data_IF_271171079658
#
_entry.id   IF_271171079658
#
_cell.length_a   1.000
_cell.length_b   1.000
_cell.length_c   1.000
_cell.angle_alpha   90.00
_cell.angle_beta   90.00
_cell.angle_gamma   90.00
#
_symmetry.space_group_name_H-M   'P 1'
#
loop_
_entity.id
_entity.type
_entity.pdbx_description
1 polymer ?
#
# COMPACT_ATOMS: atom_id res chain seq x y z
N UNK A 1 -48.70 19.17 31.51
CA UNK A 1 -48.04 18.72 30.82
C UNK A 1 -47.03 17.69 30.31
N UNK A 2 -47.33 16.21 30.13
CA UNK A 2 -46.49 15.71 30.35
C UNK A 2 -46.20 15.04 28.54
N UNK A 3 -44.87 14.79 28.61
CA UNK A 3 -43.94 14.36 27.39
C UNK A 3 -44.17 13.11 27.14
N UNK A 4 -44.96 12.44 26.28
CA UNK A 4 -44.97 11.05 26.09
C UNK A 4 -43.45 10.73 25.16
N UNK A 5 -42.99 9.63 25.63
CA UNK A 5 -41.52 9.69 25.15
C UNK A 5 -42.10 8.51 23.59
N UNK A 6 -42.13 9.15 22.28
CA UNK A 6 -42.07 8.07 21.03
C UNK A 6 -40.93 7.31 21.29
N UNK A 7 -41.63 5.91 20.95
CA UNK A 7 -40.98 4.37 20.77
C UNK A 7 -40.63 4.48 19.57
N UNK A 8 -38.50 4.09 19.49
CA UNK A 8 -38.45 3.98 17.99
C UNK A 8 -38.85 2.95 17.33
N UNK A 9 -38.90 2.51 16.58
CA UNK A 9 -39.22 0.95 15.76
C UNK A 9 -37.87 0.47 15.42
N UNK A 10 -37.62 -1.05 15.14
CA UNK A 10 -36.18 -0.95 14.82
C UNK A 10 -35.79 -0.97 13.48
N UNK A 11 -35.09 -0.20 13.11
CA UNK A 11 -34.36 0.12 11.64
C UNK A 11 -34.16 -1.34 10.63
N UNK A 12 -34.47 -1.06 9.37
CA UNK A 12 -34.32 -2.71 8.58
C UNK A 12 -33.30 -3.00 8.29
N UNK A 13 -33.43 -4.44 7.68
CA UNK A 13 -31.56 -4.49 7.41
C UNK A 13 -31.72 -4.84 6.08
N UNK A 14 -30.86 -3.49 5.60
CA UNK A 14 -30.94 -3.26 4.09
C UNK A 14 -30.12 -3.50 3.63
N UNK A 15 -29.03 -5.05 3.70
CA UNK A 15 -27.93 -5.62 3.35
C UNK A 15 -27.91 -7.40 3.44
N UNK A 16 -27.82 -7.77 2.38
CA UNK A 16 -27.96 -9.12 2.75
C UNK A 16 -26.62 -9.68 2.70
N UNK A 17 -26.74 -10.49 3.67
CA UNK A 17 -25.26 -11.14 4.80
C UNK A 17 -24.80 -12.47 3.92
N UNK A 18 -24.21 -12.98 4.21
CA UNK A 18 -23.55 -14.07 3.96
C UNK A 18 -24.15 -15.34 4.61
N UNK A 19 -24.41 -15.13 6.07
CA UNK A 19 -25.50 -16.44 6.17
C UNK A 19 -26.15 -16.52 5.29
N UNK A 20 -27.61 -15.27 5.29
CA UNK A 20 -28.58 -14.75 3.85
C UNK A 20 -28.55 -15.57 2.52
N UNK A 21 -26.81 -15.47 2.08
CA UNK A 21 -26.62 -16.11 0.94
C UNK A 21 -26.58 -17.50 1.10
N UNK A 22 -25.78 -18.40 2.17
CA UNK A 22 -25.64 -19.40 2.31
C UNK A 22 -27.14 -20.47 2.46
N UNK A 23 -28.13 -19.49 2.96
CA UNK A 23 -29.57 -20.18 3.23
C UNK A 23 -29.76 -20.01 1.39
N UNK A 24 -30.20 -19.38 0.78
CA UNK A 24 -30.22 -19.18 -0.69
C UNK A 24 -29.71 -19.83 -1.04
N UNK A 25 -28.36 -20.36 -1.44
CA UNK A 25 -27.33 -20.92 -1.90
C UNK A 25 -27.77 -23.04 -1.82
N UNK A 26 -28.42 -23.00 0.01
CA UNK A 26 -28.33 -24.76 0.58
C UNK A 26 -27.46 -24.79 0.47
N UNK A 27 -26.37 -23.84 1.11
CA UNK A 27 -25.23 -24.57 1.01
C UNK A 27 -24.04 -23.69 2.32
N UNK A 28 -23.37 -23.99 3.26
CA UNK A 28 -22.79 -23.85 4.60
C UNK A 28 -22.04 -22.24 4.21
N UNK A 29 -22.26 -21.75 5.04
CA UNK A 29 -21.46 -20.00 5.04
C UNK A 29 -19.85 -20.50 4.68
N UNK A 30 -19.33 -21.41 5.23
CA UNK A 30 -17.91 -22.05 4.40
C UNK A 30 -17.54 -22.16 3.15
N UNK A 31 -18.71 -23.21 2.73
CA UNK A 31 -19.09 -23.15 1.00
C UNK A 31 -19.07 -22.01 0.39
N UNK A 32 -20.09 -21.04 0.37
CA UNK A 32 -19.86 -19.79 0.25
C UNK A 32 -18.90 -19.04 0.11
N UNK A 33 -18.27 -18.92 1.45
CA UNK A 33 -16.81 -18.40 1.48
C UNK A 33 -15.98 -18.31 0.43
N UNK A 34 -15.80 -20.05 0.32
CA UNK A 34 -14.80 -20.57 -0.66
C UNK A 34 -15.54 -20.55 -2.35
N UNK A 35 -16.50 -20.38 -2.20
CA UNK A 35 -17.27 -20.41 -3.31
C UNK A 35 -16.98 -18.81 -4.31
N UNK A 36 -17.53 -18.23 -3.38
CA UNK A 36 -17.06 -16.54 -3.92
C UNK A 36 -15.49 -16.28 -3.78
N UNK A 37 -14.36 -16.77 -3.13
CA UNK A 37 -13.03 -16.85 -3.63
C UNK A 37 -12.38 -17.40 -4.55
N UNK A 38 -13.59 -18.66 -5.36
CA UNK A 38 -12.86 -18.94 -6.43
C UNK A 38 -11.92 -20.40 -5.93
N UNK A 39 -12.18 -20.81 -4.92
CA UNK A 39 -11.65 -22.37 -4.14
C UNK A 39 -11.93 -23.48 -5.24
N UNK A 40 -10.68 -24.25 -5.24
CA UNK A 40 -11.24 -25.59 -6.06
C UNK A 40 -11.41 -26.48 -4.84
N UNK A 41 -11.47 -26.09 -3.78
CA UNK A 41 -12.59 -27.20 -3.07
C UNK A 41 -14.00 -27.27 -3.22
N UNK A 42 -14.80 -25.87 -4.04
CA UNK A 42 -15.88 -26.26 -4.10
C UNK A 42 -16.34 -26.71 -5.52
N UNK A 43 -17.26 -27.50 -5.95
CA UNK A 43 -18.02 -28.37 -7.31
C UNK A 43 -17.41 -26.97 -8.68
N UNK A 44 -17.68 -26.84 -9.64
CA UNK A 44 -17.04 -25.93 -10.47
C UNK A 44 -19.31 -25.40 -10.12
N UNK A 45 -20.39 -26.13 -10.63
CA UNK A 45 -21.77 -26.21 -10.54
C UNK A 45 -22.20 -25.16 -9.07
N UNK A 46 -21.45 -25.65 -7.96
CA UNK A 46 -21.80 -25.00 -6.70
C UNK A 46 -21.13 -23.62 -6.77
N UNK A 47 -20.18 -23.41 -7.20
CA UNK A 47 -19.81 -22.03 -7.19
C UNK A 47 -20.12 -21.19 -8.41
N UNK A 48 -20.69 -21.81 -9.39
CA UNK A 48 -21.60 -20.74 -10.74
C UNK A 48 -22.64 -20.35 -9.97
N UNK A 49 -23.69 -21.36 -8.93
CA UNK A 49 -24.46 -21.24 -8.27
C UNK A 49 -24.25 -19.68 -7.33
N UNK A 50 -23.84 -19.93 -6.39
CA UNK A 50 -23.30 -18.54 -5.53
C UNK A 50 -22.58 -17.51 -6.24
N UNK A 51 -22.08 -17.84 -6.63
CA UNK A 51 -21.47 -16.34 -7.81
C UNK A 51 -22.67 -15.47 -8.45
N UNK A 52 -23.61 -16.54 -9.03
CA UNK A 52 -24.86 -16.00 -9.51
C UNK A 52 -26.23 -14.93 -8.86
N UNK A 53 -25.84 -16.03 -7.59
CA UNK A 53 -26.91 -15.18 -6.50
C UNK A 53 -25.89 -14.37 -5.80
N UNK A 54 -24.94 -14.27 -5.65
CA UNK A 54 -24.56 -13.05 -5.18
C UNK A 54 -24.26 -11.96 -5.99
N UNK A 55 -24.12 -12.45 -7.47
CA UNK A 55 -24.32 -11.17 -8.58
C UNK A 55 -25.98 -10.68 -8.35
N UNK A 56 -26.83 -11.60 -8.10
CA UNK A 56 -28.64 -11.65 -8.48
C UNK A 56 -28.90 -10.41 -7.30
N UNK A 57 -28.20 -10.45 -6.47
CA UNK A 57 -28.65 -9.68 -4.86
C UNK A 57 -27.58 -8.55 -4.52
N UNK A 58 -26.63 -8.31 -5.28
CA UNK A 58 -26.02 -7.30 -4.96
C UNK A 58 -24.54 -7.57 -4.14
N UNK A 59 -24.68 -8.67 -3.53
CA UNK A 59 -23.88 -9.40 -2.54
C UNK A 59 -22.39 -9.23 -2.99
N UNK A 60 -21.15 -8.17 -2.60
CA UNK A 60 -19.98 -8.33 -2.44
C UNK A 60 -19.47 -8.94 -1.24
N UNK A 61 -18.34 -9.95 -1.66
CA UNK A 61 -17.66 -10.13 -0.35
C UNK A 61 -17.01 -9.01 -0.04
N UNK A 62 -16.74 -8.85 1.07
CA UNK A 62 -16.55 -7.48 1.95
C UNK A 62 -14.43 -8.47 2.29
N UNK A 63 -14.03 -7.58 1.38
CA UNK A 63 -12.72 -8.18 0.98
C UNK A 63 -11.93 -8.14 2.59
N UNK A 64 -12.21 -6.72 3.07
CA UNK A 64 -11.59 -6.31 4.27
C UNK A 64 -11.59 -7.40 5.58
N UNK A 65 -12.90 -7.34 5.84
CA UNK A 65 -13.38 -8.81 6.12
C UNK A 65 -12.89 -9.81 5.92
N UNK A 66 -12.66 -10.51 5.07
CA UNK A 66 -11.64 -11.92 4.85
C UNK A 66 -10.34 -11.36 5.28
N UNK A 67 -9.77 -10.49 4.12
CA UNK A 67 -8.68 -10.04 5.21
C UNK A 67 -7.91 -10.46 6.45
N UNK A 68 -8.90 -9.56 7.04
CA UNK A 68 -9.15 -9.71 8.47
C UNK A 68 -8.80 -11.15 9.34
N UNK A 69 -9.62 -11.96 8.82
CA UNK A 69 -9.42 -13.23 9.14
C UNK A 69 -8.68 -14.00 8.42
N UNK A 70 -7.63 -13.40 7.58
CA UNK A 70 -6.27 -14.38 7.05
C UNK A 70 -5.10 -13.91 7.53
N UNK A 71 -5.28 -12.84 8.54
CA UNK A 71 -3.95 -11.65 9.09
C UNK A 71 -3.53 -11.31 8.28
N UNK A 72 -4.00 -11.43 6.46
CA UNK A 72 -3.12 -10.67 5.64
C UNK A 72 -4.32 -9.47 4.59
N UNK A 73 -3.71 -8.57 4.26
CA UNK A 73 -4.23 -7.53 4.00
C UNK A 73 -4.05 -7.75 2.25
N UNK A 74 -2.83 -8.45 1.50
CA UNK A 74 -2.14 -8.65 0.27
C UNK A 74 -2.53 -7.19 -0.62
N UNK A 75 -1.70 -6.58 0.22
CA UNK A 75 -1.83 -5.20 -0.15
C UNK A 75 -0.15 -4.50 0.94
N UNK A 76 0.82 -3.47 0.00
CA UNK A 76 1.77 -2.91 0.15
C UNK A 76 1.49 -1.58 0.50
N UNK A 77 1.94 -1.13 1.40
CA UNK A 77 1.46 0.50 1.81
C UNK A 77 2.92 1.55 1.05
N UNK A 78 2.89 2.26 0.00
CA UNK A 78 3.86 3.12 -0.62
C UNK A 78 3.57 4.21 -0.16
N UNK A 79 4.70 4.55 1.20
CA UNK A 79 4.46 6.30 1.78
C UNK A 79 5.30 6.97 1.19
N UNK A 80 4.71 8.23 0.42
CA UNK A 80 5.78 9.04 -0.40
C UNK A 80 5.72 10.25 0.55
N UNK A 81 6.91 10.47 0.99
CA UNK A 81 7.87 11.57 1.94
C UNK A 81 7.99 12.59 0.48
N UNK A 82 7.41 12.85 -0.31
CA UNK A 82 7.32 14.09 -1.38
C UNK A 82 6.40 15.33 -0.92
N UNK A 83 7.36 16.42 -0.20
CA UNK A 83 6.45 17.69 -0.18
C UNK A 83 6.68 18.28 -1.34
N UNK A 84 5.54 18.58 -1.74
CA UNK A 84 5.18 18.94 -2.58
C UNK A 84 6.12 20.61 -2.73
N UNK A 85 6.62 20.79 -4.00
CA UNK A 85 7.33 21.86 -4.06
C UNK A 85 7.51 22.15 -5.36
N UNK A 86 7.48 23.48 -5.66
CA UNK A 86 7.53 23.92 -7.73
C UNK A 86 8.91 22.80 -8.03
N UNK A 87 9.74 22.78 -7.30
CA UNK A 87 10.82 22.23 -7.56
C UNK A 87 11.00 20.70 -7.88
N UNK A 88 9.87 19.75 -6.88
CA UNK A 88 9.57 19.08 -6.67
C UNK A 88 8.07 18.06 -6.91
N UNK A 89 8.00 18.17 -8.06
CA UNK A 89 6.77 17.95 -8.03
C UNK A 89 6.28 16.28 -8.27
N UNK A 90 5.36 15.49 -7.64
CA UNK A 90 4.60 14.05 -7.92
C UNK A 90 4.53 13.74 -9.07
N UNK A 91 4.50 14.73 -10.24
CA UNK A 91 4.35 14.41 -11.72
C UNK A 91 5.22 14.59 -12.70
N UNK A 92 6.68 14.49 -12.12
CA UNK A 92 7.66 14.37 -12.55
C UNK A 92 8.21 13.16 -13.37
N UNK A 93 8.41 12.71 -14.22
CA UNK A 93 8.59 11.08 -14.78
C UNK A 93 9.59 10.55 -13.75
N UNK A 94 10.40 10.77 -13.31
CA UNK A 94 10.96 10.09 -12.07
C UNK A 94 9.68 9.16 -10.79
N UNK A 95 9.63 10.07 -10.40
CA UNK A 95 8.56 9.64 -9.27
C UNK A 95 8.03 8.57 -9.47
N UNK A 96 6.86 8.65 -11.00
CA UNK A 96 6.02 8.12 -11.82
C UNK A 96 6.61 7.09 -12.43
N UNK A 97 7.45 6.71 -12.78
CA UNK A 97 8.36 5.73 -13.21
C UNK A 97 8.75 4.66 -11.89
N UNK A 98 8.81 4.89 -10.82
CA UNK A 98 9.04 4.36 -9.81
C UNK A 98 8.00 4.03 -8.67
N UNK A 99 7.32 4.60 -9.09
CA UNK A 99 6.05 3.73 -8.42
C UNK A 99 5.30 3.13 -9.80
N UNK A 100 5.93 2.88 -11.05
CA UNK A 100 4.63 2.17 -11.85
C UNK A 100 5.80 0.74 -11.94
N UNK A 101 6.83 1.14 -11.25
CA UNK A 101 8.00 -0.35 -11.07
C UNK A 101 7.15 -1.13 -10.37
N UNK A 102 7.32 -0.53 -9.20
CA UNK A 102 6.82 -0.82 -7.43
C UNK A 102 5.18 -1.53 -8.02
N UNK A 103 4.45 -1.00 -8.79
CA UNK A 103 3.07 -1.51 -8.93
C UNK A 103 3.20 -2.55 -9.96
N UNK A 104 4.16 -2.82 -10.91
CA UNK A 104 4.24 -3.88 -11.61
C UNK A 104 4.63 -4.99 -10.64
N UNK A 105 5.90 -4.98 -9.79
CA UNK A 105 6.28 -6.50 -9.27
C UNK A 105 5.24 -6.50 -7.72
N UNK A 106 4.62 -5.97 -7.43
CA UNK A 106 3.69 -6.23 -5.97
C UNK A 106 2.60 -6.75 -7.11
N UNK A 107 1.65 -6.37 -7.99
CA UNK A 107 0.62 -7.01 -9.17
C UNK A 107 1.30 -8.22 -9.24
N UNK A 108 2.32 -8.37 -9.80
CA UNK A 108 3.20 -9.61 -10.22
C UNK A 108 3.07 -10.78 -9.03
N UNK A 109 3.72 -10.15 -7.82
CA UNK A 109 3.22 -11.00 -6.79
C UNK A 109 1.70 -10.87 -5.93
N UNK A 110 0.59 -10.51 -6.37
CA UNK A 110 -0.27 -10.46 -6.13
C UNK A 110 -0.63 -9.52 -4.98
N UNK A 111 -0.14 -8.67 -4.98
CA UNK A 111 -0.23 -7.44 -4.16
C UNK A 111 -0.61 -6.48 -4.30
N UNK A 112 -1.61 -5.92 -3.81
CA UNK A 112 -2.48 -4.24 -4.06
C UNK A 112 -1.65 -3.24 -3.42
N UNK A 113 -1.10 -2.33 -4.70
CA UNK A 113 -0.54 -0.63 -3.79
C UNK A 113 -1.23 0.23 -3.18
N UNK A 114 -1.04 0.19 -1.72
CA UNK A 114 -1.60 0.93 -1.09
C UNK A 114 -1.14 2.97 -0.94
N UNK A 115 -1.06 3.54 -2.05
CA UNK A 115 -0.62 4.84 -1.73
C UNK A 115 -1.23 5.81 -0.69
N UNK A 116 -0.23 6.17 0.20
CA UNK A 116 -0.24 7.19 0.83
C UNK A 116 0.88 8.41 1.48
N UNK A 117 0.57 9.26 2.27
CA UNK A 117 1.22 9.90 2.48
C UNK A 117 2.03 9.77 3.83
N UNK A 118 3.00 10.72 4.44
CA UNK A 118 3.49 10.70 5.83
C UNK A 118 2.34 10.59 6.59
N UNK A 119 1.86 11.92 6.53
CA UNK A 119 0.80 12.39 7.62
C UNK A 119 -0.28 11.87 7.83
N UNK A 120 -0.98 11.02 6.76
CA UNK A 120 -1.77 9.94 6.83
C UNK A 120 -1.63 8.35 6.90
N UNK A 121 -0.53 8.36 7.15
CA UNK A 121 0.56 6.67 7.65
C UNK A 121 0.25 6.97 9.03
N UNK A 122 -0.59 5.93 9.64
CA UNK A 122 -0.47 5.66 10.88
C UNK A 122 -1.37 4.24 11.07
N UNK A 123 -2.24 3.96 12.32
CA UNK A 123 -2.95 2.44 12.63
C UNK A 123 -3.53 2.33 11.64
N UNK A 124 -4.02 3.29 10.24
CA UNK A 124 -4.77 2.82 9.06
C UNK A 124 -3.83 1.90 8.27
N UNK A 125 -2.37 2.01 8.17
CA UNK A 125 -1.29 1.27 6.85
C UNK A 125 -1.37 0.07 8.18
N UNK A 126 -1.11 0.25 9.56
CA UNK A 126 -0.57 -1.37 10.47
C UNK A 126 -2.14 -2.34 10.07
N UNK A 127 -3.33 -1.61 10.03
CA UNK A 127 -4.53 -2.55 9.79
C UNK A 127 -4.95 -2.67 8.43
N UNK A 128 -4.33 -2.29 7.22
CA UNK A 128 -4.48 -2.16 5.66
C UNK A 128 -2.56 -2.57 5.03
N UNK A 129 -1.99 -2.86 5.43
CA UNK A 129 -0.77 -3.60 4.96
C UNK A 129 -0.39 -4.48 5.39
N UNK A 130 0.55 -5.67 4.71
CA UNK A 130 1.16 -6.62 5.24
C UNK A 130 2.88 -6.10 5.48
N UNK A 131 2.97 -4.82 4.81
CA UNK A 131 4.67 -4.09 4.14
C UNK A 131 4.49 -3.03 4.06
N UNK A 132 5.30 -2.05 4.29
CA UNK A 132 5.53 -0.70 3.78
C UNK A 132 6.58 -0.57 2.70
N UNK A 133 6.96 0.47 1.80
CA UNK A 133 8.27 1.19 1.33
C UNK A 133 7.94 2.30 1.55
N UNK A 134 9.25 2.61 2.10
CA UNK A 134 9.37 4.28 2.29
C UNK A 134 10.14 4.99 1.19
N UNK A 135 9.04 5.88 0.50
CA UNK A 135 9.98 6.67 -0.68
C UNK A 135 10.21 7.97 -0.33
N UNK A 136 11.83 8.43 -0.25
CA UNK A 136 12.26 9.46 -0.42
C UNK A 136 12.87 10.05 0.78
N UNK A 137 13.77 9.20 1.75
CA UNK A 137 14.47 9.03 3.04
C UNK A 137 15.67 8.49 3.20
N UNK A 138 16.48 9.76 2.27
CA UNK A 138 17.93 10.04 2.15
C UNK A 138 18.34 9.95 3.39
N UNK A 139 17.87 10.81 4.55
CA UNK A 139 19.04 10.86 5.39
C UNK A 139 18.05 11.41 7.11
N UNK A 140 16.99 11.45 6.84
CA UNK A 140 16.05 11.47 8.10
C UNK A 140 15.59 10.35 8.65
N UNK A 141 16.17 9.88 9.65
CA UNK A 141 15.70 8.73 10.64
C UNK A 141 14.38 8.87 11.77
N UNK A 142 14.40 10.01 11.12
CA UNK A 142 12.91 10.59 12.37
C UNK A 142 11.42 9.36 11.92
N UNK A 143 11.67 9.88 10.40
CA UNK A 143 10.28 9.07 9.54
C UNK A 143 10.37 7.71 9.43
N UNK A 144 11.77 6.89 9.59
CA UNK A 144 12.15 5.28 9.24
C UNK A 144 11.96 4.82 11.05
N UNK A 145 12.15 5.68 12.04
CA UNK A 145 12.08 5.05 13.51
C UNK A 145 10.07 5.70 13.65
N UNK A 146 9.91 6.09 12.78
CA UNK A 146 8.23 6.44 13.36
C UNK A 146 7.07 5.09 13.20
N UNK A 147 7.97 4.62 11.52
CA UNK A 147 7.52 3.53 11.45
C UNK A 147 7.83 2.15 11.84
N UNK A 148 8.89 2.08 12.41
CA UNK A 148 9.05 1.10 13.64
C UNK A 148 8.22 0.29 13.97
N UNK A 149 7.44 1.27 14.81
CA UNK A 149 6.62 0.87 16.01
C UNK A 149 5.43 0.37 14.98
N UNK A 150 5.02 0.12 13.92
CA UNK A 150 3.97 -0.59 13.28
C UNK A 150 4.43 -2.03 13.29
N UNK A 151 5.55 -2.37 14.01
CA UNK A 151 5.79 -3.85 13.67
C UNK A 151 5.64 -4.44 12.16
N UNK A 152 5.91 -3.72 10.67
CA UNK A 152 5.56 -4.60 9.41
C UNK A 152 7.00 -4.24 8.54
N UNK A 153 7.34 -5.10 8.38
CA UNK A 153 8.67 -5.28 7.01
C UNK A 153 8.67 -3.79 6.53
N UNK A 154 9.64 -3.22 6.37
CA UNK A 154 9.70 -2.26 5.62
C UNK A 154 11.19 -2.47 4.33
N UNK A 155 11.14 -1.60 3.40
CA UNK A 155 12.18 -1.12 2.74
C UNK A 155 12.07 0.65 2.63
N UNK A 156 12.78 0.66 2.86
CA UNK A 156 13.07 2.34 2.42
C UNK A 156 13.84 2.71 1.41
N UNK A 157 13.38 3.87 -0.11
CA UNK A 157 14.02 4.14 -1.26
C UNK A 157 14.77 5.06 -0.89
N UNK A 158 16.06 5.00 -1.03
CA UNK A 158 17.10 6.11 -0.89
C UNK A 158 18.68 5.95 -0.38
N UNK A 159 18.98 6.66 0.13
CA UNK A 159 20.33 6.74 0.56
C UNK A 159 20.51 6.00 2.16
N UNK A 160 21.26 4.81 2.47
CA UNK A 160 21.23 4.31 3.75
C UNK A 160 22.24 5.12 5.05
N UNK A 161 21.10 5.11 6.03
CA UNK A 161 21.89 6.27 7.35
C UNK A 161 23.07 6.08 7.71
N UNK A 162 23.62 6.96 8.21
CA UNK A 162 25.01 6.74 8.71
C UNK A 162 24.33 6.58 10.24
N UNK A 163 25.16 5.25 10.65
CA UNK A 163 24.75 4.60 11.72
C UNK A 163 24.39 3.14 11.35
N UNK A 164 24.44 2.33 10.82
CA UNK A 164 23.59 0.94 10.78
C UNK A 164 22.31 0.95 11.06
N UNK A 165 21.41 1.52 9.91
CA UNK A 165 20.33 1.06 9.45
C UNK A 165 20.02 -0.59 9.96
N UNK A 166 19.30 -0.97 10.30
CA UNK A 166 18.71 -2.22 9.96
C UNK A 166 17.89 -2.61 9.02
N UNK A 167 17.33 -1.97 8.18
CA UNK A 167 16.29 -1.61 7.16
C UNK A 167 16.75 -2.06 5.78
N UNK A 168 16.26 -2.73 5.07
CA UNK A 168 16.44 -2.77 3.55
C UNK A 168 16.47 -1.39 2.92
N UNK A 169 17.58 -0.95 2.28
CA UNK A 169 17.77 0.37 1.27
C UNK A 169 17.91 -0.33 0.42
N UNK A 170 17.26 0.64 -0.63
CA UNK A 170 17.56 0.33 -2.14
C UNK A 170 17.66 1.76 -2.57
N UNK A 171 18.32 2.15 -2.93
CA UNK A 171 19.40 3.64 -3.56
C UNK A 171 20.20 3.45 -4.87
N UNK A 172 20.63 4.41 -5.42
CA UNK A 172 21.61 4.52 -5.80
C UNK A 172 23.06 5.60 -5.27
N UNK A 173 24.10 5.23 -5.13
CA UNK A 173 25.64 5.48 -4.65
C UNK A 173 25.45 7.08 -5.47
N UNK A 174 24.87 8.16 -4.92
CA UNK A 174 25.17 9.72 -5.36
C UNK A 174 25.97 10.23 -4.99
N UNK A 175 26.54 9.82 -4.53
CA UNK A 175 28.21 10.36 -4.15
C UNK A 175 28.89 9.69 -5.36
N UNK A 176 29.38 8.17 -5.31
CA UNK A 176 29.79 7.63 -6.58
C UNK A 176 29.63 8.18 -7.51
N UNK A 177 28.26 8.43 -8.15
CA UNK A 177 27.78 9.07 -9.42
C UNK A 177 27.95 10.89 -9.23
N UNK A 178 28.26 10.99 -8.45
CA UNK A 178 29.19 12.61 -8.10
C UNK A 178 30.48 12.69 -8.99
N UNK A 179 30.79 11.53 -7.99
CA UNK A 179 32.68 11.62 -8.74
C UNK A 179 32.62 10.82 -9.87
N UNK A 180 32.34 9.98 -10.35
CA UNK A 180 32.18 10.07 -12.25
C UNK A 180 31.66 10.72 -12.91
N UNK A 181 30.80 11.71 -12.71
CA UNK A 181 31.08 12.84 -13.37
C UNK A 181 32.16 14.08 -13.61
N UNK A 182 32.84 14.03 -12.13
CA UNK A 182 33.88 15.19 -12.04
C UNK A 182 34.93 14.10 -12.66
N UNK A 183 35.29 13.24 -12.59
CA UNK A 183 36.53 12.83 -13.08
C UNK A 183 35.93 12.42 -15.05
N UNK A 184 34.71 12.47 -15.21
CA UNK A 184 34.18 12.77 -17.04
C UNK A 184 34.96 13.71 -17.09
N UNK A 185 34.88 14.88 -16.52
CA UNK A 185 34.85 16.43 -17.01
C UNK A 185 36.54 16.50 -17.23
N UNK A 186 37.27 16.05 -16.04
CA UNK A 186 38.39 16.35 -16.05
C UNK A 186 39.14 15.15 -17.23
N UNK A 187 38.46 14.36 -16.99
CA UNK A 187 39.26 13.55 -18.51
C UNK A 187 39.29 14.18 -20.00
N UNK A 188 37.97 14.51 -20.23
CA UNK A 188 37.85 15.59 -21.44
C UNK A 188 38.47 17.21 -21.37
N UNK A 189 38.92 17.23 -20.42
CA UNK A 189 39.60 18.59 -20.21
C UNK A 189 38.91 19.99 -19.56
N UNK A 190 37.97 19.64 -19.14
CA UNK A 190 36.92 20.63 -18.71
C UNK A 190 37.57 21.37 -17.33
N UNK A 191 37.71 22.64 -17.23
CA UNK A 191 38.19 22.83 -15.63
C UNK A 191 37.26 23.84 -15.15
N UNK A 192 36.22 24.38 -15.27
CA UNK A 192 35.34 25.37 -14.99
C UNK A 192 34.24 24.66 -14.49
N UNK A 193 33.32 23.49 -13.95
CA UNK A 193 32.53 23.25 -13.91
C UNK A 193 31.27 23.92 -12.62
N UNK A 194 30.04 24.03 -13.48
CA UNK A 194 29.05 24.76 -12.28
C UNK A 194 27.96 23.53 -11.81
N UNK A 195 27.82 23.79 -11.04
CA UNK A 195 26.82 23.21 -9.95
C UNK A 195 25.12 23.68 -10.05
N UNK A 196 24.43 22.79 -10.69
CA UNK A 196 23.23 23.55 -10.90
C UNK A 196 22.40 22.21 -9.66
N UNK A 197 21.66 23.18 -8.39
CA UNK A 197 21.09 22.29 -7.50
C UNK A 197 21.25 22.55 -6.06
N UNK A 198 20.59 22.20 -4.96
CA UNK A 198 20.85 22.48 -3.75
C UNK A 198 21.65 21.91 -2.92
N UNK A 199 23.06 22.91 -2.96
CA UNK A 199 24.07 22.02 -2.28
C UNK A 199 23.80 21.34 -0.94
N UNK A 200 22.61 21.73 -0.05
CA UNK A 200 22.31 21.20 1.20
C UNK A 200 21.52 20.14 1.27
N UNK A 201 21.06 19.55 -0.42
CA UNK A 201 20.42 17.97 -0.41
C UNK A 201 20.95 16.79 0.41
N UNK A 202 19.76 16.16 0.95
CA UNK A 202 20.36 15.48 1.98
C UNK A 202 20.97 14.45 1.27
N UNK A 203 20.81 14.30 0.19
CA UNK A 203 21.08 12.85 -0.57
C UNK A 203 22.40 13.53 -1.92
#
# INVERSE_FOLDING_TARGET
>A
MVTERKKKAPGGRTSLTMADLAGLAGVSTITVSRALSGSSLVSPETRERVQQLAGKHGYKLNVSARNLRLRRSHAVAVIVEMTPTPERTMWDPYPLALLGGISQELTSAQYNVLLTTRQAAGDVVAQAADGLILLGQGAHQDAVRAYDRLGLPMVVWGAAGVGGDQHIVVGSDNRLGGISVAERFVSIGRRHPVFIGNPDHPE
#
